data_IF_076383907132
#
_entry.id   IF_076383907132
#
_cell.length_a   1.000
_cell.length_b   1.000
_cell.length_c   1.000
_cell.angle_alpha   90.00
_cell.angle_beta   90.00
_cell.angle_gamma   90.00
#
_symmetry.space_group_name_H-M   'P 1'
#
loop_
_entity.id
_entity.type
_entity.pdbx_description
1 polymer ?
#
# COMPACT_ATOMS: atom_id res chain seq x y z
N UNK A 1 -1.15 -5.74 -13.90
CA UNK A 1 -1.67 -4.47 -13.39
C UNK A 1 -1.99 -3.32 -14.17
N UNK A 2 -0.56 -3.13 -13.39
CA UNK A 2 -0.24 -1.30 -14.24
C UNK A 2 -0.36 -1.24 -15.90
N UNK A 3 -0.23 -2.20 -16.36
CA UNK A 3 -0.64 -2.05 -18.23
C UNK A 3 -1.89 -1.80 -18.69
N UNK A 4 -2.79 -2.44 -17.96
CA UNK A 4 -4.33 -2.26 -17.66
C UNK A 4 -4.93 -0.73 -17.04
N UNK A 5 -4.07 -0.37 -15.87
CA UNK A 5 -4.36 1.41 -15.31
C UNK A 5 -3.94 1.98 -16.45
N UNK A 6 -2.86 2.06 -17.17
CA UNK A 6 -2.32 3.03 -18.06
C UNK A 6 -3.34 2.87 -19.14
N UNK A 7 -3.89 1.83 -20.01
CA UNK A 7 -4.88 1.46 -20.48
C UNK A 7 -5.93 2.28 -20.41
N UNK A 8 -6.43 2.49 -19.26
CA UNK A 8 -7.79 2.82 -18.88
C UNK A 8 -7.25 4.38 -18.71
N UNK A 9 -6.25 4.65 -17.92
CA UNK A 9 -5.95 6.57 -18.31
C UNK A 9 -5.94 6.81 -19.29
N UNK A 10 -5.56 6.24 -20.72
CA UNK A 10 -5.70 6.89 -22.27
C UNK A 10 -6.84 6.76 -22.44
N UNK A 11 -7.82 6.08 -22.13
CA UNK A 11 -9.32 5.60 -22.78
C UNK A 11 -10.33 7.20 -21.90
N UNK A 12 -10.13 7.70 -20.82
CA UNK A 12 -10.14 8.38 -20.02
C UNK A 12 -9.88 9.60 -20.16
N UNK A 13 -8.60 10.20 -20.69
CA UNK A 13 -8.16 11.21 -21.29
C UNK A 13 -7.46 12.19 -19.76
N UNK A 14 -6.87 11.30 -19.07
CA UNK A 14 -6.75 11.67 -18.12
C UNK A 14 -4.64 11.95 -17.74
N UNK A 15 -4.22 13.03 -18.00
CA UNK A 15 -2.95 13.02 -17.90
C UNK A 15 -2.59 13.17 -16.17
N UNK A 16 -3.17 13.06 -14.98
CA UNK A 16 -2.57 13.81 -13.77
C UNK A 16 -2.57 12.54 -13.09
N UNK A 17 -2.25 11.47 -13.78
CA UNK A 17 -1.88 10.06 -12.93
C UNK A 17 -0.75 9.29 -13.03
N UNK A 18 0.13 8.93 -12.47
CA UNK A 18 1.21 8.33 -12.86
C UNK A 18 1.09 7.04 -12.20
N UNK A 19 1.68 5.48 -12.93
CA UNK A 19 1.60 3.94 -12.18
C UNK A 19 3.17 3.82 -12.43
N UNK A 20 3.97 3.34 -11.31
CA UNK A 20 4.92 2.95 -10.71
C UNK A 20 4.94 1.82 -10.45
N UNK A 21 5.80 0.56 -11.15
CA UNK A 21 6.15 -0.44 -10.55
C UNK A 21 7.06 -0.36 -9.44
N UNK A 22 6.53 -1.37 -8.37
CA UNK A 22 7.21 -1.31 -7.00
C UNK A 22 6.61 -1.90 -5.97
N UNK A 23 7.55 -2.22 -4.88
CA UNK A 23 6.59 -2.88 -3.75
C UNK A 23 6.30 -2.16 -2.45
N UNK A 24 5.00 -2.59 -1.69
CA UNK A 24 4.66 -1.41 -1.08
C UNK A 24 6.13 -1.33 0.15
N UNK A 25 7.18 -2.31 0.32
CA UNK A 25 7.90 -2.20 1.67
C UNK A 25 9.07 -1.24 0.69
N UNK A 26 9.01 -1.13 -0.32
CA UNK A 26 10.20 -0.28 -1.08
C UNK A 26 9.39 0.89 -2.19
N UNK A 27 8.82 1.80 -1.40
CA UNK A 27 8.27 2.70 -2.98
C UNK A 27 9.01 3.67 -3.55
N UNK A 28 8.49 3.39 -5.05
CA UNK A 28 9.44 4.42 -6.28
C UNK A 28 8.76 5.32 -5.91
N UNK A 29 8.90 6.24 -4.80
CA UNK A 29 8.40 7.70 -4.56
C UNK A 29 9.33 8.60 -3.81
N UNK A 30 9.58 9.60 -4.12
CA UNK A 30 10.85 10.58 -3.41
C UNK A 30 9.78 10.48 -1.79
N UNK A 31 10.70 11.02 -1.23
CA UNK A 31 10.62 11.50 0.64
C UNK A 31 10.00 12.74 0.52
N UNK A 32 9.28 13.17 1.52
CA UNK A 32 8.46 14.20 1.64
C UNK A 32 7.60 14.74 0.44
N UNK A 33 6.93 13.89 -0.49
CA UNK A 33 6.30 14.38 -1.70
C UNK A 33 5.17 13.98 -1.99
N UNK A 34 4.69 13.70 -1.01
CA UNK A 34 2.57 13.18 -1.03
C UNK A 34 2.45 13.99 0.19
N UNK A 35 1.15 14.49 -0.39
CA UNK A 35 0.44 15.39 1.03
C UNK A 35 -0.47 14.05 1.58
N UNK A 36 -1.05 13.09 0.93
CA UNK A 36 -1.98 11.65 1.24
C UNK A 36 -1.56 10.31 0.67
N UNK A 37 -1.50 9.24 1.62
CA UNK A 37 -1.49 7.89 0.77
C UNK A 37 -2.64 7.78 1.57
N UNK A 38 -3.20 6.76 0.65
CA UNK A 38 -4.46 6.00 0.18
C UNK A 38 -3.98 4.23 0.45
N UNK A 39 -4.44 3.54 1.13
CA UNK A 39 -4.50 1.84 1.33
C UNK A 39 -5.93 1.28 1.21
N UNK A 40 -6.07 0.42 0.55
CA UNK A 40 -6.87 -0.62 0.87
C UNK A 40 -6.65 -1.59 0.61
N UNK A 41 -6.99 -3.17 1.70
CA UNK A 41 -6.96 -4.41 2.00
C UNK A 41 -5.30 -4.87 1.32
N UNK A 42 -4.65 -4.21 1.44
CA UNK A 42 -3.35 -4.59 1.00
C UNK A 42 -2.17 -4.78 2.00
N UNK A 43 -2.11 -3.87 2.84
CA UNK A 43 -1.24 -3.98 3.87
C UNK A 43 -0.87 -5.58 4.75
N UNK A 44 -1.99 -5.78 4.92
CA UNK A 44 -2.25 -7.77 5.45
C UNK A 44 -1.81 -8.46 4.89
N UNK A 45 -0.93 -8.19 3.53
CA UNK A 45 -0.59 -9.20 2.69
C UNK A 45 1.37 -8.62 2.55
N UNK A 46 1.79 -7.51 3.04
CA UNK A 46 2.84 -7.52 2.93
C UNK A 46 3.46 -8.63 4.35
N UNK A 47 4.93 -9.22 3.80
CA UNK A 47 5.41 -10.05 4.24
C UNK A 47 6.36 -8.91 5.80
N UNK A 48 6.10 -7.77 5.45
CA UNK A 48 7.00 -6.79 6.32
C UNK A 48 6.15 -5.21 6.67
N UNK A 49 4.99 -5.49 7.82
CA UNK A 49 4.30 -4.08 7.90
C UNK A 49 5.23 -3.46 8.25
N UNK A 50 6.26 -2.98 8.89
CA UNK A 50 6.98 -1.90 9.54
C UNK A 50 7.74 -1.37 8.56
N UNK A 51 8.23 -2.30 7.60
CA UNK A 51 8.89 -1.54 6.32
C UNK A 51 7.60 -0.59 5.64
N UNK A 52 6.71 -1.54 5.34
CA UNK A 52 5.52 -0.80 4.84
C UNK A 52 4.95 0.46 5.35
N UNK A 53 4.87 0.81 6.77
CA UNK A 53 4.74 2.04 7.57
C UNK A 53 6.04 2.66 7.41
N UNK A 54 6.93 2.29 7.32
CA UNK A 54 8.10 3.09 7.33
C UNK A 54 8.33 4.02 5.90
N UNK A 55 8.17 3.33 4.80
CA UNK A 55 7.78 3.78 2.93
C UNK A 55 6.86 5.08 3.01
N UNK A 56 5.42 4.71 3.87
CA UNK A 56 3.99 5.59 4.15
C UNK A 56 4.76 6.91 5.04
N UNK A 57 5.70 6.83 5.90
CA UNK A 57 6.00 7.84 6.68
C UNK A 57 6.85 8.45 5.78
N UNK A 58 8.14 7.85 5.24
CA UNK A 58 9.03 8.76 4.20
C UNK A 58 8.33 9.13 3.06
N UNK A 59 7.95 9.05 2.38
CA UNK A 59 7.16 10.02 1.55
C UNK A 59 6.13 11.18 2.31
N UNK A 60 5.49 10.85 2.75
CA UNK A 60 4.65 11.56 3.54
C UNK A 60 5.39 13.32 3.39
N UNK A 61 4.81 14.57 2.82
CA UNK A 61 5.24 15.35 3.91
C UNK A 61 4.71 15.79 4.95
N UNK A 62 5.42 16.80 5.92
CA UNK A 62 5.09 17.13 7.20
C UNK A 62 3.47 17.52 7.07
N UNK A 63 2.85 16.98 8.24
CA UNK A 63 1.58 17.61 8.29
C UNK A 63 0.58 16.32 7.21
N UNK A 64 1.19 16.12 6.67
CA UNK A 64 0.31 14.75 5.51
C UNK A 64 -0.43 13.80 6.23
N UNK A 65 -1.40 13.05 5.14
CA UNK A 65 -2.63 12.53 6.01
C UNK A 65 -2.42 10.89 5.32
N UNK A 66 -2.69 9.75 6.10
CA UNK A 66 -2.36 8.22 6.02
C UNK A 66 -4.48 7.84 6.16
N UNK A 67 -5.25 7.57 5.00
CA UNK A 67 -6.36 7.27 5.13
C UNK A 67 -5.98 5.60 5.08
N UNK A 68 -6.05 4.29 5.46
CA UNK A 68 -6.23 2.90 5.08
C UNK A 68 -7.71 2.46 5.69
N UNK A 69 -7.83 1.60 4.62
CA UNK A 69 -9.47 0.94 5.01
C UNK A 69 -8.50 -0.65 5.06
N UNK A 70 -8.17 -1.38 5.97
CA UNK A 70 -8.03 -2.62 6.02
C UNK A 70 -8.27 -3.45 7.05
N UNK A 71 -8.56 -5.26 7.29
CA UNK A 71 -8.94 -6.01 7.72
C UNK A 71 -8.11 -5.75 9.26
N UNK A 72 -9.11 -5.69 10.27
CA UNK A 72 -7.91 -5.55 12.00
C UNK A 72 -8.82 -6.81 12.62
N UNK A 73 -7.96 -7.53 13.89
CA UNK A 73 -8.57 -8.14 14.80
C UNK A 73 -7.92 -7.62 15.83
N UNK A 74 -9.08 -7.69 17.00
CA UNK A 74 -8.60 -6.95 18.41
C UNK A 74 -8.31 -8.89 19.07
N UNK A 75 -7.39 -8.92 20.02
CA UNK A 75 -6.33 -9.62 20.69
C UNK A 75 -5.77 -10.40 19.65
N UNK A 76 -4.43 -11.22 20.34
CA UNK A 76 -3.47 -12.05 20.05
C UNK A 76 -4.05 -12.89 18.84
N UNK A 77 -3.32 -13.23 17.50
CA UNK A 77 -3.68 -14.18 16.65
C UNK A 77 -2.83 -15.28 17.18
N UNK A 78 -3.34 -17.00 17.04
CA UNK A 78 -2.64 -17.90 17.44
C UNK A 78 -1.82 -18.19 16.10
N UNK A 79 -0.83 -19.07 16.66
CA UNK A 79 0.57 -19.20 16.14
C UNK A 79 0.63 -19.83 14.37
N UNK A 80 -0.44 -20.69 14.69
CA UNK A 80 -1.11 -21.63 13.34
C UNK A 80 -1.72 -20.59 12.93
N UNK A 81 -1.92 -19.65 13.11
CA UNK A 81 -2.92 -19.07 11.50
C UNK A 81 -1.54 -17.99 11.23
N UNK A 82 -1.13 -17.22 12.14
CA UNK A 82 0.45 -16.46 11.45
C UNK A 82 1.30 -17.35 10.83
N UNK A 83 1.46 -18.30 11.00
CA UNK A 83 2.89 -19.05 10.17
C UNK A 83 2.31 -19.76 9.31
N UNK A 84 0.81 -19.64 8.76
CA UNK A 84 -0.15 -20.78 7.59
C UNK A 84 0.00 -18.96 6.68
N UNK A 85 0.64 -18.45 5.60
CA UNK A 85 0.11 -17.14 4.53
C UNK A 85 -0.68 -17.53 4.44
N UNK A 86 -1.40 -18.57 4.02
CA UNK A 86 -2.87 -19.72 3.17
C UNK A 86 -4.37 -18.91 3.89
N UNK A 87 -3.82 -18.89 5.05
CA UNK A 87 -4.65 -18.63 6.38
C UNK A 87 -5.60 -17.12 6.48
N UNK A 88 -4.61 -16.39 5.66
CA UNK A 88 -5.24 -14.77 5.17
C UNK A 88 -4.49 -14.21 3.56
N UNK A 89 -4.55 -15.10 2.62
CA UNK A 89 -4.07 -14.66 1.82
C UNK A 89 -4.74 -14.78 0.78
N UNK A 90 -5.73 -16.42 0.99
CA UNK A 90 -6.84 -16.83 -0.15
C UNK A 90 -6.21 -17.48 -0.86
#
# INVERSE_FOLDING_TARGET
MIKKAKKNADKMGVDNVEFRMGEIEELPVPDNSVDVVLSNCVINLSPDKRAVFGELFRVLKPGGRICISDVLRSGEIPREIMDDPKAYTG
#
